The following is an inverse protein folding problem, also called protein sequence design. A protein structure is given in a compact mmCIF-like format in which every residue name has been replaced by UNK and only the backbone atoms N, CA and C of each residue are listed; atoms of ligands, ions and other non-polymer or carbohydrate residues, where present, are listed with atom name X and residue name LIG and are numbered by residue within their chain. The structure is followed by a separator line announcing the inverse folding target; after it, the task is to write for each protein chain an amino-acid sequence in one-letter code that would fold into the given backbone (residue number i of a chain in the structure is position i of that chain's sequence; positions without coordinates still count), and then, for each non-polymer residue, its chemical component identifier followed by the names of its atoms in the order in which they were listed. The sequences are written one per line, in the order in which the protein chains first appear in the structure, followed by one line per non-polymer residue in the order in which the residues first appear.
data_IF_283184939829
#
_entry.id   IF_283184939829
#
_cell.length_a   1.000
_cell.length_b   1.000
_cell.length_c   1.000
_cell.angle_alpha   90.00
_cell.angle_beta   90.00
_cell.angle_gamma   90.00
#
_symmetry.space_group_name_H-M   'P 1'
#
loop_
_entity.id
_entity.type
_entity.pdbx_description
1 polymer ?
#
# COMPACT_ATOMS: atom_id res chain seq x y z
N UNK A 1 -6.89 7.55 1.79
CA UNK A 1 -6.03 6.48 1.65
C UNK A 1 -6.29 5.74 0.25
N UNK A 2 -6.85 5.13 -0.54
CA UNK A 2 -6.93 4.97 -1.86
C UNK A 2 -6.19 5.61 -2.66
N UNK A 3 -7.26 6.79 -2.93
CA UNK A 3 -6.50 7.69 -4.08
C UNK A 3 -4.77 8.56 -3.29
N UNK A 4 -5.12 8.53 -1.98
CA UNK A 4 -3.52 9.08 -1.31
C UNK A 4 -2.25 7.80 -1.76
N UNK A 5 -2.79 6.96 -1.24
CA UNK A 5 -1.43 6.16 -1.54
C UNK A 5 -1.60 5.83 -3.01
N UNK A 6 -2.29 5.80 -3.86
CA UNK A 6 -1.89 6.04 -5.29
C UNK A 6 -1.18 7.15 -5.97
N UNK A 7 -1.46 8.09 -5.49
CA UNK A 7 -0.73 9.74 -5.92
C UNK A 7 0.38 9.40 -5.21
N UNK A 8 0.61 8.98 -3.61
CA UNK A 8 1.76 9.37 -2.91
C UNK A 8 2.64 8.35 -2.43
N UNK A 9 2.76 6.68 -2.96
CA UNK A 9 2.58 5.57 -2.85
C UNK A 9 3.03 5.34 -1.08
N UNK A 10 3.58 4.43 -1.22
CA UNK A 10 4.11 4.15 0.28
C UNK A 10 5.41 2.82 0.07
N UNK A 11 6.41 3.30 1.20
CA UNK A 11 7.53 2.61 1.46
C UNK A 11 6.95 1.25 1.60
N UNK A 12 7.71 0.40 1.00
CA UNK A 12 7.13 -1.35 1.55
C UNK A 12 8.34 -1.76 1.10
N UNK A 13 8.62 -3.20 1.89
CA UNK A 13 9.73 -4.01 1.81
C UNK A 13 9.12 -5.08 1.59
N UNK A 14 9.72 -6.47 0.99
CA UNK A 14 9.45 -7.74 1.68
C UNK A 14 10.50 -8.81 2.44
N UNK A 15 9.81 -9.68 2.32
CA UNK A 15 10.60 -10.64 3.52
C UNK A 15 12.16 -10.57 2.82
N UNK A 16 12.68 -10.61 1.89
CA UNK A 16 13.99 -10.64 0.88
C UNK A 16 14.74 -9.43 1.53
N UNK A 17 13.80 -8.19 2.17
CA UNK A 17 14.90 -6.67 2.51
C UNK A 17 15.05 -6.17 1.08
N UNK A 18 14.23 -6.41 0.19
CA UNK A 18 13.92 -5.72 -1.23
C UNK A 18 13.03 -4.61 -0.61
N UNK A 19 13.27 -3.17 -0.83
CA UNK A 19 12.69 -1.78 -0.52
C UNK A 19 12.18 -1.29 -2.08
N UNK A 20 10.63 -0.63 -2.03
CA UNK A 20 10.80 0.62 -2.82
C UNK A 20 9.70 1.10 -2.57
N UNK A 21 8.90 1.86 -3.65
CA UNK A 21 7.49 2.50 -3.13
C UNK A 21 6.26 1.10 -4.47
N UNK A 22 5.61 1.30 -3.53
CA UNK A 22 3.83 0.62 -3.90
C UNK A 22 3.40 1.88 -4.30
N UNK A 23 2.44 2.01 -4.77
CA UNK A 23 0.96 2.41 -5.50
C UNK A 23 0.11 1.92 -5.45
N UNK A 24 -1.06 2.40 -4.92
CA UNK A 24 -2.15 2.02 -5.82
C UNK A 24 -2.76 1.46 -6.86
N UNK A 25 -3.53 0.61 -6.93
CA UNK A 25 -4.06 -0.29 -8.05
C UNK A 25 -4.21 0.67 -9.38
N UNK A 26 -4.80 1.74 -9.01
CA UNK A 26 -5.24 3.07 -10.44
C UNK A 26 -3.61 3.35 -10.95
N UNK A 27 -2.82 3.25 -10.69
CA UNK A 27 -1.06 3.68 -10.83
C UNK A 27 -0.44 2.35 -11.52
N UNK A 28 -0.57 1.00 -11.42
CA UNK A 28 0.05 -0.16 -11.58
C UNK A 28 0.23 -0.35 -13.26
N UNK A 29 -0.61 0.07 -14.00
CA UNK A 29 -0.40 0.20 -15.88
C UNK A 29 0.18 1.53 -15.64
N UNK A 30 0.44 2.37 -14.87
CA UNK A 30 1.08 3.92 -15.61
C UNK A 30 2.31 3.93 -16.00
N UNK A 31 2.51 4.48 -16.87
CA UNK A 31 4.04 4.44 -17.40
C UNK A 31 5.19 4.89 -16.30
N UNK A 32 4.80 5.08 -15.23
CA UNK A 32 5.64 5.43 -14.12
C UNK A 32 6.18 4.10 -13.21
N UNK A 33 4.92 2.97 -13.39
CA UNK A 33 5.19 1.99 -12.25
C UNK A 33 5.49 0.87 -12.74
N UNK A 34 6.31 0.87 -13.47
CA UNK A 34 6.74 -0.53 -14.97
C UNK A 34 7.42 -1.73 -13.59
N UNK A 35 7.94 -1.24 -12.78
CA UNK A 35 9.14 -1.51 -11.97
C UNK A 35 7.85 -3.09 -11.13
N UNK A 36 7.21 -1.51 -10.50
CA UNK A 36 5.59 -2.42 -9.59
C UNK A 36 4.87 -3.30 -10.47
N UNK A 37 4.86 -3.31 -11.55
CA UNK A 37 4.08 -4.46 -12.57
C UNK A 37 4.79 -5.45 -12.73
N UNK A 38 6.03 -5.10 -13.28
CA UNK A 38 7.13 -6.37 -13.11
C UNK A 38 7.16 -7.30 -12.16
N UNK A 39 7.28 -6.25 -10.90
CA UNK A 39 7.13 -7.74 -9.35
C UNK A 39 5.94 -8.04 -9.27
N UNK A 40 4.43 -8.13 -9.13
CA UNK A 40 3.11 -8.38 -9.47
C UNK A 40 3.53 -9.69 -10.35
N UNK A 41 3.94 -9.45 -11.61
CA UNK A 41 4.16 -10.32 -12.80
C UNK A 41 4.76 -11.34 -12.30
N UNK A 42 5.98 -10.95 -11.39
CA UNK A 42 6.87 -12.32 -11.12
C UNK A 42 5.93 -13.21 -10.27
N UNK A 43 5.64 -12.25 -9.03
CA UNK A 43 4.74 -12.99 -7.52
C UNK A 43 3.57 -13.94 -8.52
N UNK A 44 2.54 -13.53 -9.52
CA UNK A 44 1.68 -14.08 -10.03
C UNK A 44 2.42 -15.41 -11.42
N UNK A 45 3.41 -15.42 -12.10
CA UNK A 45 3.82 -16.32 -12.45
C UNK A 45 4.40 -17.20 -11.47
N UNK A 46 5.24 -17.03 -10.56
CA UNK A 46 5.86 -18.09 -9.58
C UNK A 46 4.91 -18.81 -8.80
N UNK A 47 3.18 -17.99 -8.60
CA UNK A 47 2.25 -18.85 -7.72
C UNK A 47 1.01 -19.52 -8.78
N UNK A 48 1.31 -19.12 -10.20
CA UNK A 48 1.01 -20.15 -11.26
C UNK A 48 1.66 -21.44 -11.46
N UNK A 49 3.01 -21.11 -11.69
CA UNK A 49 4.10 -22.46 -11.77
C UNK A 49 3.90 -23.12 -10.55
N UNK A 50 3.93 -22.65 -9.47
CA UNK A 50 3.60 -23.84 -8.24
C UNK A 50 2.62 -24.79 -8.06
N UNK A 51 1.38 -24.33 -8.75
CA UNK A 51 0.10 -24.82 -9.03
C UNK A 51 0.40 -25.67 -9.82
N UNK A 52 1.03 -25.45 -11.36
CA UNK A 52 1.53 -26.56 -11.74
C UNK A 52 2.56 -27.29 -11.57
N UNK A 53 3.32 -27.09 -10.67
CA UNK A 53 4.29 -28.22 -10.59
C UNK A 53 3.75 -29.36 -9.35
N UNK A 54 2.36 -28.77 -8.72
CA UNK A 54 2.01 -29.72 -7.43
C UNK A 54 1.26 -30.70 -8.73
N UNK A 55 0.16 -30.11 -9.91
CA UNK A 55 -0.45 -30.87 -10.65
C UNK A 55 0.69 -32.31 -11.30
N UNK A 56 1.38 -31.65 -11.69
CA UNK A 56 2.50 -32.55 -12.26
C UNK A 56 3.18 -33.53 -11.68
N UNK A 57 3.33 -33.17 -10.13
CA UNK A 57 4.62 -33.98 -9.48
C UNK A 57 3.64 -33.86 -8.09
N UNK A 58 2.71 -34.45 -8.15
CA UNK A 58 1.99 -34.18 -6.65
C UNK A 58 2.89 -35.01 -5.51
N UNK A 59 3.76 -35.78 -5.24
CA UNK A 59 4.57 -35.89 -4.34
C UNK A 59 5.47 -35.07 -4.02
N UNK A 60 5.85 -34.21 -4.94
CA UNK A 60 6.99 -32.69 -4.23
C UNK A 60 6.08 -32.15 -3.76
N UNK A 61 6.84 -31.67 -2.55
CA UNK A 61 6.94 -30.66 -1.68
C UNK A 61 7.41 -29.52 -2.30
N UNK A 62 5.93 -28.31 -2.19
CA UNK A 62 6.49 -26.62 -2.65
C UNK A 62 6.41 -25.78 -1.71
N UNK A 63 7.47 -25.10 -1.61
CA UNK A 63 7.81 -24.24 -0.87
C UNK A 63 6.84 -23.00 -1.15
N UNK A 64 5.84 -22.70 -0.63
CA UNK A 64 4.99 -21.54 -0.44
C UNK A 64 5.97 -19.96 -0.56
N UNK A 65 6.93 -20.11 0.09
CA UNK A 65 8.22 -19.10 0.74
C UNK A 65 8.36 -18.14 -0.42
N UNK A 66 8.69 -19.45 -1.70
CA UNK A 66 8.89 -18.86 -3.14
C UNK A 66 8.09 -17.39 -3.56
N UNK A 67 6.41 -17.52 -3.14
CA UNK A 67 5.61 -16.23 -3.25
C UNK A 67 5.47 -15.26 -2.72
N UNK A 68 5.12 -16.34 -0.96
CA UNK A 68 4.97 -14.97 0.21
C UNK A 68 6.31 -14.24 0.71
N UNK A 69 7.22 -14.38 -0.17
CA UNK A 69 8.63 -13.37 -0.16
C UNK A 69 8.53 -12.48 -0.91
N UNK A 70 7.79 -12.37 -1.87
CA UNK A 70 7.84 -11.69 -2.86
C UNK A 70 6.85 -10.21 -2.81
N UNK A 71 5.43 -10.84 -1.81
CA UNK A 71 4.61 -10.00 -1.21
C UNK A 71 5.42 -8.50 -0.30
N UNK A 72 4.50 -7.07 -0.82
CA UNK A 72 5.27 -6.46 0.31
C UNK A 72 4.74 -6.24 1.15
N UNK A 73 4.88 -5.41 2.46
CA UNK A 73 4.30 -5.11 3.33
C UNK A 73 4.81 -3.91 3.65
N UNK A 74 4.22 -2.91 4.37
CA UNK A 74 4.79 -1.32 4.91
C UNK A 74 6.07 -1.54 5.38
N UNK A 75 7.17 -0.83 5.23
CA UNK A 75 8.31 -0.69 5.86
C UNK A 75 8.16 -0.24 7.23
N UNK A 76 8.08 -0.66 8.71
CA UNK A 76 8.08 -0.63 9.94
C UNK A 76 9.08 0.91 10.28
N UNK A 77 10.44 0.47 9.96
CA UNK A 77 11.40 1.54 9.83
C UNK A 77 11.69 2.55 8.78
N UNK A 78 10.38 2.83 7.79
CA UNK A 78 10.18 3.97 7.36
C UNK A 78 9.59 4.52 7.68
N UNK A 79 9.60 6.14 7.53
CA UNK A 79 8.25 6.98 7.34
C UNK A 79 7.81 7.41 6.33
N UNK A 80 6.30 6.68 6.66
CA UNK A 80 5.01 6.82 5.31
C UNK A 80 3.97 7.96 5.98
N UNK A 81 3.14 7.94 4.96
CA UNK A 81 2.43 8.74 5.00
C UNK A 81 1.17 8.11 6.46
N UNK A 82 0.64 9.08 7.05
CA UNK A 82 0.00 8.65 8.34
C UNK A 82 -2.08 8.61 7.29
N UNK A 83 -2.24 7.17 7.85
CA UNK A 83 -3.64 6.70 7.21
C UNK A 83 -4.74 8.12 7.65
N UNK A 84 -5.45 8.19 6.71
CA UNK A 84 -6.78 8.90 6.63
C UNK A 84 -7.77 8.57 7.73
N UNK A 85 -7.95 7.02 7.83
CA UNK A 85 -9.01 6.81 8.38
C UNK A 85 -8.17 5.17 9.13
N UNK A 86 -8.62 5.61 10.63
CA UNK A 86 -7.99 4.46 11.40
C UNK A 86 -9.15 3.96 12.09
N UNK A 87 -8.95 2.85 12.61
CA UNK A 87 -9.87 1.79 13.82
C UNK A 87 -8.98 2.01 15.28
N UNK A 88 -9.56 2.82 16.18
CA UNK A 88 -8.64 2.62 17.26
C UNK A 88 -9.83 2.36 18.85
N UNK A 89 -10.08 1.40 19.53
CA UNK A 89 -10.90 0.90 20.32
C UNK A 89 -12.03 0.67 19.63
N UNK A 90 -11.95 0.23 18.62
CA UNK A 90 -13.45 0.19 17.91
C UNK A 90 -14.15 0.76 17.62
N UNK A 91 -13.49 2.36 17.32
CA UNK A 91 -14.15 3.08 16.50
C UNK A 91 -13.51 3.79 15.69
N UNK A 92 -14.15 4.36 14.17
CA UNK A 92 -13.78 4.77 13.15
C UNK A 92 -13.01 6.24 13.39
N UNK A 93 -11.77 6.50 13.06
CA UNK A 93 -11.20 7.93 13.72
C UNK A 93 -10.56 8.15 12.49
N UNK A 94 -10.74 9.47 12.42
CA UNK A 94 -10.36 10.54 11.14
C UNK A 94 -9.02 11.64 11.56
N UNK A 95 -8.25 11.48 10.73
CA UNK A 95 -6.80 12.57 10.77
C UNK A 95 -7.52 13.79 10.85
N UNK A 96 -7.10 14.53 11.55
CA UNK A 96 -7.85 16.29 11.76
C UNK A 96 -7.43 16.85 10.73
N UNK A 97 -6.07 16.91 10.46
CA UNK A 97 -5.72 17.69 9.60
C UNK A 97 -5.86 17.13 8.34
N UNK A 98 -6.53 16.90 7.68
CA UNK A 98 -6.69 16.61 6.07
C UNK A 98 -5.35 16.78 5.48
N UNK A 99 -4.71 17.85 5.30
CA UNK A 99 -4.18 18.96 4.45
C UNK A 99 -2.29 18.35 4.94
N UNK A 100 -1.73 17.90 6.22
CA UNK A 100 -1.05 17.30 6.88
C UNK A 100 -0.74 15.85 6.29
N UNK A 101 -0.20 14.74 5.64
CA UNK A 101 -0.35 13.70 5.14
C UNK A 101 0.94 12.93 6.11
N UNK A 102 1.50 13.26 7.12
CA UNK A 102 2.16 12.99 8.29
C UNK A 102 1.24 13.06 9.58
N UNK A 103 0.53 14.33 9.58
CA UNK A 103 -0.60 14.29 10.73
C UNK A 103 -0.75 13.06 11.43
N UNK A 104 -0.42 12.49 12.73
CA UNK A 104 -0.72 11.73 13.37
C UNK A 104 -2.15 11.73 14.36
N UNK A 105 -2.06 13.22 14.28
CA UNK A 105 -3.88 13.57 15.02
C UNK A 105 -5.15 13.13 14.35
N UNK A 106 -5.85 12.29 15.38
CA UNK A 106 -6.77 11.94 14.83
C UNK A 106 -8.11 12.12 15.89
N UNK A 107 -9.59 11.91 15.56
CA UNK A 107 -10.29 12.57 16.11
C UNK A 107 -11.61 11.13 15.64
N UNK A 108 -12.33 11.21 16.87
CA UNK A 108 -13.55 10.00 16.01
C UNK A 108 -14.75 11.41 16.69
N UNK A 109 -14.97 12.65 16.30
CA UNK A 109 -15.48 13.43 16.25
C UNK A 109 -15.51 14.15 14.82
N UNK A 110 -16.32 13.28 14.13
CA UNK A 110 -16.73 13.40 12.35
C UNK A 110 -17.75 13.28 11.82
N UNK A 111 -17.87 13.86 10.81
CA UNK A 111 -19.23 13.61 9.61
C UNK A 111 -18.99 13.34 8.40
N UNK A 112 -19.19 12.44 7.87
CA UNK A 112 -19.50 11.94 6.86
C UNK A 112 -19.63 13.27 5.03
N UNK A 113 -20.55 14.08 5.84
CA UNK A 113 -20.91 15.56 5.16
C UNK A 113 -19.51 16.52 5.12
N UNK A 114 -19.06 16.96 6.48
CA UNK A 114 -18.09 17.58 6.81
C UNK A 114 -16.88 17.43 6.22
N UNK A 115 -16.60 16.17 5.93
CA UNK A 115 -15.64 15.41 5.55
C UNK A 115 -15.25 15.51 4.26
N UNK A 116 -16.60 15.41 3.56
CA UNK A 116 -16.61 15.66 2.10
C UNK A 116 -16.39 17.41 1.65
N UNK A 117 -16.94 17.68 2.10
CA UNK A 117 -16.65 19.06 2.01
C UNK A 117 -15.37 19.70 2.19
N UNK A 118 -14.61 19.10 3.13
CA UNK A 118 -13.01 19.64 3.06
C UNK A 118 -12.39 19.01 2.04
N UNK A 119 -12.80 17.75 1.89
CA UNK A 119 -12.33 16.86 0.40
C UNK A 119 -12.50 17.79 -0.58
N UNK A 120 -13.20 18.80 -1.00
CA UNK A 120 -13.57 19.31 -2.21
C UNK A 120 -12.46 20.83 -2.70
N UNK A 121 -12.12 21.00 -1.55
CA UNK A 121 -10.71 22.06 -1.61
C UNK A 121 -9.26 21.35 -1.21
N UNK A 122 -9.26 19.93 -0.79
CA UNK A 122 -8.20 19.23 -0.37
C UNK A 122 -6.37 19.57 -0.94
N UNK A 123 -5.42 19.57 -0.30
CA UNK A 123 -4.35 20.34 -0.79
C UNK A 123 -3.34 19.69 -0.17
N UNK A 124 -3.25 18.23 -0.38
CA UNK A 124 -2.07 17.52 0.88
C UNK A 124 -0.52 18.13 0.48
N UNK A 125 0.10 18.12 1.54
CA UNK A 125 0.91 18.80 2.28
C UNK A 125 1.69 17.32 2.82
N UNK A 126 3.49 17.86 2.82
CA UNK A 126 4.59 16.84 3.58
C UNK A 126 4.21 15.47 3.31
N UNK A 127 4.22 15.11 2.05
CA UNK A 127 4.03 13.81 1.70
C UNK A 127 5.58 12.96 2.70
N UNK A 128 5.63 12.24 2.71
CA UNK A 128 6.50 10.90 2.79
C UNK A 128 7.67 11.08 1.56
N UNK A 129 6.44 11.19 0.80
CA UNK A 129 7.79 11.04 -0.84
C UNK A 129 7.69 12.04 -1.07
N UNK A 130 9.28 12.49 -1.56
CA UNK A 130 9.58 13.26 -2.57
C UNK A 130 8.52 13.60 -3.43
N UNK A 131 8.16 15.29 -4.01
CA UNK A 131 7.52 15.33 -4.91
C UNK A 131 8.13 14.72 -6.40
N UNK A 132 7.34 13.98 -6.78
CA UNK A 132 7.62 13.39 -8.19
C UNK A 132 7.92 14.36 -8.98
#
# INVERSE_FOLDING_TARGET
MHDEDCRFGLRVKNKKNEKWIAYGDDYLIKTGDKDNFQRVVKAANTSAYQVIQAYQNPDREIDVNDVLNLIPFVDPDAVNNTPLFQVKDGKLQVRVNLDDLQSKEISPDWTGVGRLAELFVYKPTNSALPPA
#
